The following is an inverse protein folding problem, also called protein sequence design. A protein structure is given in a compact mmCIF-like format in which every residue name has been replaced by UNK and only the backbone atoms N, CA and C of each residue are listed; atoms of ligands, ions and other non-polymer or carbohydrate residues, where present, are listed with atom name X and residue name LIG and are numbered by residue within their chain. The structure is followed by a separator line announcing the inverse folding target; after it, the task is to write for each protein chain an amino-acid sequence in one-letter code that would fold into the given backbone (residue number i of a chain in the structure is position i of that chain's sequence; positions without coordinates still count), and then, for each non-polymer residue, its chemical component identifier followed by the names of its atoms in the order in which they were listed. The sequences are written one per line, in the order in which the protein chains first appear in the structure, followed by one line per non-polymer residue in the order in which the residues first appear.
data_IF_685422070274
#
_entry.id   IF_685422070274
#
_cell.length_a   1.000
_cell.length_b   1.000
_cell.length_c   1.000
_cell.angle_alpha   90.00
_cell.angle_beta   90.00
_cell.angle_gamma   90.00
#
_symmetry.space_group_name_H-M   'P 1'
#
loop_
_entity.id
_entity.type
_entity.pdbx_description
1 polymer ?
#
# COMPACT_ATOMS: atom_id res chain seq x y z
N UNK A 1 -3.45 -24.74 -19.96
CA UNK A 1 -4.91 -25.05 -19.66
C UNK A 1 -5.31 -26.37 -20.00
N UNK A 2 -5.32 -26.84 -21.38
CA UNK A 2 -5.88 -28.49 -21.01
C UNK A 2 -4.95 -29.46 -20.84
N UNK A 3 -3.40 -29.19 -20.63
CA UNK A 3 -2.89 -30.18 -19.88
C UNK A 3 -2.28 -30.00 -18.71
N UNK A 4 -2.66 -28.70 -18.05
CA UNK A 4 -3.13 -28.50 -16.09
C UNK A 4 -4.15 -29.06 -16.38
N UNK A 5 -5.12 -28.81 -16.76
CA UNK A 5 -6.71 -29.80 -16.52
C UNK A 5 -6.51 -31.31 -16.47
N UNK A 6 -5.72 -31.85 -17.13
CA UNK A 6 -5.33 -32.74 -17.83
C UNK A 6 -4.68 -33.71 -16.23
N UNK A 7 -3.71 -33.12 -15.90
CA UNK A 7 -3.00 -33.39 -15.01
C UNK A 7 -3.45 -33.14 -13.92
N UNK A 8 -4.82 -32.36 -13.45
CA UNK A 8 -5.42 -32.46 -12.54
C UNK A 8 -6.40 -33.60 -12.51
N UNK A 9 -6.87 -33.73 -13.95
CA UNK A 9 -8.04 -34.97 -13.74
C UNK A 9 -6.95 -36.02 -13.01
N UNK A 10 -5.92 -36.20 -13.49
CA UNK A 10 -5.45 -37.50 -13.27
C UNK A 10 -4.48 -37.58 -11.62
N UNK A 11 -4.32 -36.54 -11.26
CA UNK A 11 -4.00 -36.10 -9.67
C UNK A 11 -5.08 -36.59 -8.99
N UNK A 12 -6.43 -36.09 -9.53
CA UNK A 12 -7.62 -36.75 -8.71
C UNK A 12 -8.36 -37.83 -8.72
N UNK A 13 -7.38 -38.66 -9.60
CA UNK A 13 -7.61 -40.13 -10.43
C UNK A 13 -9.69 -40.21 -10.80
N UNK A 14 -10.13 -38.82 -11.18
CA UNK A 14 -10.94 -38.87 -12.72
C UNK A 14 -10.85 -39.25 -13.75
N UNK A 15 -9.47 -39.25 -14.30
CA UNK A 15 -8.74 -39.93 -15.77
C UNK A 15 -7.93 -40.61 -15.63
N UNK A 16 -7.64 -41.44 -15.91
CA UNK A 16 -6.37 -42.84 -16.17
C UNK A 16 -6.10 -42.67 -17.76
N UNK A 17 -4.52 -42.05 -17.75
CA UNK A 17 -4.12 -42.13 -19.29
C UNK A 17 -2.76 -43.20 -18.93
N UNK A 18 -3.20 -44.05 -20.03
CA UNK A 18 -2.13 -45.17 -20.09
C UNK A 18 -0.89 -44.41 -20.49
N UNK A 19 0.26 -45.41 -20.50
CA UNK A 19 1.95 -44.78 -20.55
C UNK A 19 2.20 -44.79 -22.16
N UNK A 20 1.04 -45.11 -22.97
CA UNK A 20 1.62 -44.33 -23.89
C UNK A 20 1.48 -42.99 -24.73
N UNK A 21 2.25 -42.69 -25.41
CA UNK A 21 2.66 -41.32 -26.22
C UNK A 21 1.36 -40.73 -26.73
N UNK A 22 0.52 -41.91 -27.95
CA UNK A 22 -0.70 -41.46 -28.60
C UNK A 22 -1.94 -41.39 -27.54
N UNK A 23 -1.75 -42.15 -26.31
CA UNK A 23 -3.24 -42.31 -25.65
C UNK A 23 -3.28 -40.74 -24.71
N UNK A 24 -2.07 -40.22 -24.18
CA UNK A 24 -1.67 -39.15 -23.97
C UNK A 24 -2.08 -38.20 -25.20
N UNK A 25 -2.01 -38.24 -25.91
CA UNK A 25 -2.13 -36.78 -26.89
C UNK A 25 -3.98 -37.54 -27.19
N UNK A 26 -4.40 -38.45 -27.25
CA UNK A 26 -5.97 -38.54 -27.25
C UNK A 26 -6.79 -37.87 -25.97
N UNK A 27 -5.95 -38.46 -25.07
CA UNK A 27 -7.33 -37.88 -23.56
C UNK A 27 -6.98 -36.11 -23.63
N UNK A 28 -5.83 -35.51 -23.94
CA UNK A 28 -5.92 -34.21 -24.44
C UNK A 28 -6.31 -33.58 -25.06
N UNK A 29 -6.78 -34.61 -26.70
CA UNK A 29 -7.67 -33.75 -27.32
C UNK A 29 -9.32 -33.94 -27.20
N UNK A 30 -9.52 -35.07 -26.14
CA UNK A 30 -10.81 -35.14 -25.69
C UNK A 30 -11.07 -34.02 -24.47
N UNK A 31 -9.99 -33.67 -23.43
CA UNK A 31 -10.05 -32.59 -22.88
C UNK A 31 -9.74 -31.16 -23.49
N UNK A 32 -9.19 -30.92 -24.36
CA UNK A 32 -10.38 -29.80 -24.74
C UNK A 32 -10.94 -28.95 -25.72
N UNK A 33 -11.40 -30.73 -26.48
CA UNK A 33 -13.31 -30.65 -26.83
C UNK A 33 -13.96 -30.13 -26.12
N UNK A 34 -13.81 -30.91 -24.76
CA UNK A 34 -14.61 -30.76 -23.32
C UNK A 34 -14.70 -29.60 -23.24
N UNK A 35 -13.48 -28.54 -22.57
CA UNK A 35 -13.30 -27.37 -22.50
C UNK A 35 -13.75 -26.65 -23.51
N UNK A 36 -13.41 -26.37 -24.54
CA UNK A 36 -14.49 -25.90 -25.65
C UNK A 36 -16.08 -25.79 -26.16
N UNK A 37 -16.46 -27.08 -25.21
CA UNK A 37 -17.62 -26.96 -24.58
C UNK A 37 -18.28 -26.49 -23.92
N UNK A 38 -17.61 -26.37 -22.69
CA UNK A 38 -17.96 -25.46 -21.43
C UNK A 38 -17.60 -23.92 -21.94
N UNK A 39 -17.27 -23.63 -22.73
CA UNK A 39 -17.38 -22.23 -23.75
C UNK A 39 -15.88 -21.83 -23.26
N UNK A 40 -14.88 -22.19 -22.83
CA UNK A 40 -13.42 -21.65 -22.26
C UNK A 40 -12.79 -21.56 -24.25
N UNK A 41 -12.25 -20.37 -24.30
CA UNK A 41 -11.80 -19.85 -25.62
C UNK A 41 -10.04 -19.74 -25.33
N UNK A 42 -9.74 -20.00 -26.50
CA UNK A 42 -8.02 -20.24 -26.77
C UNK A 42 -7.71 -19.13 -27.15
N UNK A 43 -6.77 -18.05 -25.98
CA UNK A 43 -5.95 -16.77 -26.35
C UNK A 43 -5.46 -16.52 -25.33
N UNK A 44 -4.32 -15.23 -25.17
CA UNK A 44 -4.06 -14.91 -24.65
C UNK A 44 -5.26 -13.79 -23.82
N UNK A 45 -5.62 -13.88 -22.84
CA UNK A 45 -6.62 -12.89 -21.92
C UNK A 45 -6.01 -11.67 -21.78
N UNK A 46 -6.67 -10.76 -21.96
CA UNK A 46 -6.54 -9.46 -21.25
C UNK A 46 -5.85 -8.84 -20.85
N UNK A 47 -4.74 -8.50 -20.45
CA UNK A 47 -3.76 -7.98 -19.30
C UNK A 47 -4.34 -7.65 -18.26
N UNK A 48 -5.69 -7.37 -17.95
CA UNK A 48 -6.56 -7.24 -16.52
C UNK A 48 -5.91 -8.31 -15.86
N UNK A 49 -4.87 -8.69 -15.45
CA UNK A 49 -4.83 -9.95 -14.39
C UNK A 49 -5.79 -9.13 -13.22
N UNK A 50 -7.28 -10.04 -13.02
CA UNK A 50 -7.62 -9.63 -12.05
C UNK A 50 -7.05 -10.31 -10.91
N UNK A 51 -6.29 -10.11 -9.96
CA UNK A 51 -5.78 -10.61 -8.63
C UNK A 51 -6.93 -12.04 -8.65
N UNK A 52 -6.78 -13.18 -8.29
CA UNK A 52 -7.41 -14.55 -7.67
C UNK A 52 -7.60 -13.85 -6.25
N UNK A 53 -8.39 -13.43 -5.83
CA UNK A 53 -9.07 -12.73 -4.68
C UNK A 53 -8.97 -14.29 -3.46
N UNK A 54 -8.03 -14.55 -2.67
CA UNK A 54 -8.02 -15.86 -1.87
C UNK A 54 -9.42 -15.05 -0.74
N UNK A 55 -9.23 -16.32 0.14
CA UNK A 55 -10.10 -15.91 1.31
C UNK A 55 -9.34 -14.83 2.39
N UNK A 56 -8.14 -14.91 2.26
CA UNK A 56 -7.64 -14.27 3.16
C UNK A 56 -7.32 -12.85 3.11
N UNK A 57 -7.27 -12.04 1.54
CA UNK A 57 -7.21 -10.94 1.30
C UNK A 57 -8.72 -10.47 0.95
N UNK A 58 -9.98 -11.46 1.33
CA UNK A 58 -11.41 -10.74 1.50
C UNK A 58 -11.96 -10.71 2.89
N UNK A 59 -11.06 -11.50 3.78
CA UNK A 59 -10.85 -11.24 5.02
C UNK A 59 -9.94 -9.70 5.54
N UNK A 60 -9.53 -9.48 5.15
CA UNK A 60 -8.45 -8.41 4.74
C UNK A 60 -9.01 -7.27 4.53
N UNK A 61 -9.99 -7.15 3.48
CA UNK A 61 -10.53 -6.28 2.34
C UNK A 61 -11.79 -5.84 3.52
N UNK A 62 -12.72 -6.96 3.89
CA UNK A 62 -13.46 -6.62 4.00
C UNK A 62 -14.12 -5.29 5.60
N UNK A 63 -13.48 -5.66 6.50
CA UNK A 63 -13.07 -4.27 7.58
C UNK A 63 -13.19 -2.99 7.38
N UNK A 64 -12.45 -2.75 6.40
CA UNK A 64 -12.04 -1.75 5.59
C UNK A 64 -13.11 -1.15 4.79
N UNK A 65 -13.42 -2.14 3.74
CA UNK A 65 -15.08 -1.82 2.94
C UNK A 65 -16.45 -1.48 4.22
N UNK A 66 -16.45 -2.11 5.08
CA UNK A 66 -17.41 -2.15 6.00
C UNK A 66 -17.05 -0.69 6.46
N UNK A 67 -16.14 -0.09 6.94
CA UNK A 67 -16.05 1.29 7.72
C UNK A 67 -16.05 2.30 6.76
N UNK A 68 -15.46 2.04 5.50
CA UNK A 68 -14.96 3.54 4.57
C UNK A 68 -16.39 3.45 3.95
N UNK A 69 -17.27 2.67 3.45
CA UNK A 69 -18.48 2.87 3.05
C UNK A 69 -19.52 3.80 3.40
N UNK A 70 -19.84 3.75 4.71
CA UNK A 70 -20.59 4.27 5.44
C UNK A 70 -20.15 5.55 5.79
N UNK A 71 -18.86 5.84 6.29
CA UNK A 71 -18.12 7.03 6.12
C UNK A 71 -18.22 7.88 4.90
N UNK A 72 -18.12 7.33 3.98
CA UNK A 72 -17.99 8.09 1.99
C UNK A 72 -19.87 8.28 1.84
N UNK A 73 -20.24 7.17 2.08
CA UNK A 73 -21.81 7.69 1.35
C UNK A 73 -23.35 8.24 2.49
N UNK A 74 -22.71 7.79 3.85
CA UNK A 74 -23.87 8.95 4.50
C UNK A 74 -23.33 10.46 5.10
N UNK A 75 -24.77 10.67 4.74
CA UNK A 75 -24.93 12.51 5.37
C UNK A 75 -24.87 12.73 6.63
N UNK A 76 -24.40 13.24 7.27
CA UNK A 76 -22.86 14.18 6.52
C UNK A 76 -21.48 13.51 5.95
N UNK A 77 -21.27 13.53 5.38
CA UNK A 77 -20.02 12.91 4.66
C UNK A 77 -18.92 13.20 6.10
N UNK A 78 -18.42 12.00 6.07
CA UNK A 78 -17.06 12.79 6.91
C UNK A 78 -15.62 12.48 5.81
N UNK A 79 -14.84 13.96 6.41
CA UNK A 79 -13.57 14.30 5.37
C UNK A 79 -12.74 13.01 5.71
N UNK A 80 -12.43 12.64 4.24
CA UNK A 80 -11.53 11.54 4.04
C UNK A 80 -10.21 12.17 3.86
N UNK A 81 -8.80 11.54 4.56
CA UNK A 81 -7.87 12.18 4.26
C UNK A 81 -6.82 10.92 3.65
N UNK A 82 -6.67 10.98 2.61
CA UNK A 82 -5.99 9.61 1.84
C UNK A 82 -4.36 10.09 1.76
N UNK A 83 -3.22 9.57 3.01
CA UNK A 83 -1.78 9.85 2.74
C UNK A 83 -0.89 8.55 2.06
N UNK A 84 0.07 8.66 1.37
CA UNK A 84 1.03 7.98 1.36
C UNK A 84 1.97 8.75 0.81
N UNK A 85 3.19 7.82 0.77
CA UNK A 85 5.07 8.30 0.19
C UNK A 85 4.63 8.20 -1.10
N UNK A 86 5.51 8.73 -2.20
CA UNK A 86 6.24 8.34 -3.27
C UNK A 86 7.83 8.62 -3.69
N UNK A 87 7.95 7.78 -4.53
CA UNK A 87 9.37 8.27 -5.16
C UNK A 87 9.61 8.52 -6.66
N UNK A 88 10.54 9.52 -7.23
CA UNK A 88 10.79 9.43 -8.34
C UNK A 88 12.44 9.78 -8.61
N UNK A 89 12.54 9.05 -9.55
CA UNK A 89 14.15 8.77 -9.90
C UNK A 89 14.54 9.84 -10.69
N UNK A 90 16.00 10.53 -10.43
CA UNK A 90 16.11 11.23 -11.19
C UNK A 90 16.20 11.61 -12.77
N UNK A 91 16.49 9.74 -12.94
CA UNK A 91 16.34 9.44 -14.61
C UNK A 91 15.30 9.07 -15.02
N UNK A 92 14.39 9.60 -14.30
CA UNK A 92 12.83 9.32 -14.84
C UNK A 92 12.40 9.42 -15.96
N UNK A 93 12.22 8.81 -17.01
CA UNK A 93 11.88 8.69 -18.30
C UNK A 93 10.03 8.28 -18.56
N UNK A 94 9.47 8.69 -19.11
CA UNK A 94 8.00 8.51 -19.31
C UNK A 94 8.15 7.33 -20.59
N UNK A 95 9.09 7.02 -21.33
CA UNK A 95 9.24 6.01 -22.51
C UNK A 95 10.56 5.67 -22.08
N UNK A 96 11.15 4.40 -22.91
CA UNK A 96 12.42 3.82 -22.95
C UNK A 96 12.93 4.89 -24.04
N UNK A 97 13.02 5.93 -24.53
CA UNK A 97 13.82 6.75 -25.37
C UNK A 97 15.42 6.87 -24.78
N UNK A 98 16.13 6.12 -25.02
CA UNK A 98 17.59 5.71 -25.06
C UNK A 98 17.93 6.06 -26.38
N UNK A 99 19.10 6.85 -26.67
CA UNK A 99 20.14 6.69 -27.69
C UNK A 99 20.30 5.15 -27.64
N UNK A 100 20.61 4.72 -28.95
CA UNK A 100 21.34 3.05 -28.87
C UNK A 100 22.58 3.43 -30.10
N UNK A 101 23.75 2.50 -29.54
CA UNK A 101 24.49 2.29 -30.61
C UNK A 101 23.95 1.55 -31.86
N UNK A 102 24.08 1.58 -33.10
CA UNK A 102 23.18 0.80 -34.18
C UNK A 102 24.50 -0.92 -34.01
N UNK A 103 25.63 -0.50 -33.36
CA UNK A 103 26.57 -1.77 -33.38
C UNK A 103 25.91 -2.34 -31.73
N UNK A 104 25.63 -2.20 -30.52
CA UNK A 104 25.04 -2.19 -29.90
C UNK A 104 24.36 -4.01 -29.99
N UNK A 105 25.34 -5.24 -29.51
CA UNK A 105 24.36 -6.16 -29.37
C UNK A 105 23.79 -6.72 -28.52
N UNK A 106 23.92 -5.66 -27.07
CA UNK A 106 22.94 -5.98 -26.36
C UNK A 106 22.34 -4.87 -25.46
N UNK A 107 21.55 -4.60 -24.82
CA UNK A 107 20.92 -3.41 -23.94
C UNK A 107 21.77 -3.75 -23.00
N UNK A 108 22.50 -2.80 -22.19
CA UNK A 108 23.10 -1.78 -21.03
C UNK A 108 22.05 -2.14 -20.18
N UNK A 109 21.54 -2.20 -18.95
CA UNK A 109 21.03 -1.93 -17.93
C UNK A 109 21.57 -0.94 -17.21
N UNK A 110 21.62 0.25 -17.52
CA UNK A 110 21.93 1.39 -16.33
C UNK A 110 22.34 1.10 -15.00
N UNK A 111 23.73 1.13 -14.65
CA UNK A 111 24.26 0.08 -13.32
C UNK A 111 23.69 1.08 -11.74
N UNK A 112 23.56 2.68 -12.00
CA UNK A 112 22.58 3.64 -11.35
C UNK A 112 21.52 3.92 -11.63
N UNK A 113 20.70 3.62 -10.69
CA UNK A 113 19.15 4.87 -10.58
C UNK A 113 19.41 6.07 -10.47
N UNK A 114 20.23 6.62 -9.89
CA UNK A 114 20.50 8.19 -10.10
C UNK A 114 19.89 8.11 -7.88
N UNK A 115 19.56 9.76 -8.03
CA UNK A 115 18.93 10.46 -6.97
C UNK A 115 17.89 9.76 -6.86
N UNK A 116 16.96 9.81 -5.86
CA UNK A 116 15.95 9.81 -5.54
C UNK A 116 15.16 10.60 -5.18
N UNK A 117 13.94 11.62 -5.69
CA UNK A 117 13.07 12.51 -5.18
C UNK A 117 12.01 11.75 -4.19
N UNK A 118 12.02 12.15 -3.23
CA UNK A 118 10.96 11.30 -2.17
C UNK A 118 10.25 12.44 -2.03
N UNK A 119 8.69 11.75 -1.64
CA UNK A 119 7.23 13.17 -1.05
C UNK A 119 6.47 12.27 -0.91
N UNK A 120 6.21 13.04 0.27
CA UNK A 120 4.99 12.58 1.14
C UNK A 120 3.70 13.42 1.31
N UNK A 121 2.62 12.75 1.32
CA UNK A 121 1.59 14.07 1.49
C UNK A 121 0.30 13.14 1.90
N UNK A 122 -1.01 14.07 2.09
CA UNK A 122 -2.33 13.54 2.45
C UNK A 122 -3.17 14.75 1.51
N UNK A 123 -4.33 13.48 0.85
CA UNK A 123 -5.37 14.46 -0.11
C UNK A 123 -6.89 14.21 0.85
N UNK A 124 -7.21 15.54 0.98
CA UNK A 124 -8.36 16.08 1.85
C UNK A 124 -9.66 15.85 0.69
N UNK A 125 -10.23 14.72 1.01
CA UNK A 125 -12.31 14.75 0.51
C UNK A 125 -12.86 14.66 0.99
N UNK A 126 -13.64 15.63 1.05
CA UNK A 126 -14.41 16.44 1.92
C UNK A 126 -16.34 15.79 1.30
N UNK A 127 -16.22 15.24 0.31
CA UNK A 127 -17.31 15.48 -0.28
C UNK A 127 -17.93 16.33 -1.35
N UNK A 128 -16.61 17.57 -1.46
CA UNK A 128 -17.17 18.53 -2.38
C UNK A 128 -16.47 18.55 -4.21
N UNK A 129 -16.44 18.80 -4.84
CA UNK A 129 -15.68 19.23 -6.14
C UNK A 129 -14.40 19.31 -6.14
N UNK A 130 -14.03 19.87 -5.10
CA UNK A 130 -12.33 20.16 -4.43
C UNK A 130 -11.75 19.29 -3.36
N UNK A 131 -10.57 19.09 -3.94
CA UNK A 131 -9.88 18.39 -2.88
C UNK A 131 -8.97 18.96 -2.40
N UNK A 132 -8.03 19.29 -1.01
CA UNK A 132 -7.22 19.56 -0.76
C UNK A 132 -6.01 18.96 -0.48
N UNK A 133 -4.61 19.43 -1.12
CA UNK A 133 -3.31 18.49 -1.04
C UNK A 133 -2.72 19.41 0.43
N UNK A 134 -2.61 18.08 1.70
CA UNK A 134 -2.19 18.61 2.87
C UNK A 134 -1.07 17.75 3.19
N UNK A 135 0.11 18.55 3.70
CA UNK A 135 0.97 18.37 4.13
C UNK A 135 2.18 17.68 3.85
N UNK A 136 2.21 18.49 2.20
CA UNK A 136 3.07 17.90 1.12
C UNK A 136 5.00 18.59 1.99
N UNK A 137 5.67 17.12 1.71
CA UNK A 137 7.34 17.27 2.13
C UNK A 137 7.40 16.62 1.20
N UNK A 138 9.29 17.13 1.14
CA UNK A 138 9.43 16.48 -0.02
C UNK A 138 11.30 16.44 0.54
N UNK A 139 12.14 15.44 -0.36
CA UNK A 139 13.33 15.58 0.29
C UNK A 139 14.18 14.50 -1.00
N UNK A 140 15.47 14.76 -1.08
CA UNK A 140 16.57 13.56 -1.83
C UNK A 140 17.36 12.94 -1.00
N UNK A 141 17.34 11.68 -1.36
CA UNK A 141 17.62 10.55 -1.14
C UNK A 141 18.87 9.90 -2.13
N UNK A 142 19.88 9.25 -1.28
CA UNK A 142 21.02 9.02 -2.64
C UNK A 142 22.36 9.09 -2.12
N UNK A 143 23.51 9.41 -3.13
CA UNK A 143 24.78 9.75 -3.04
C UNK A 143 24.88 11.04 -3.63
N UNK A 144 25.55 11.71 -3.17
CA UNK A 144 25.50 13.01 -3.39
C UNK A 144 27.67 13.13 -3.20
N UNK A 145 27.92 13.27 -4.52
CA UNK A 145 29.85 13.72 -4.34
C UNK A 145 30.48 12.23 -3.54
N UNK A 146 30.16 11.13 -3.70
CA UNK A 146 30.45 9.76 -2.95
C UNK A 146 30.07 9.78 -1.19
N UNK A 147 29.44 10.79 -1.06
CA UNK A 147 29.01 11.23 0.11
C UNK A 147 27.45 10.10 0.39
N UNK A 148 27.23 9.55 1.15
CA UNK A 148 25.73 8.64 1.41
C UNK A 148 24.76 10.06 1.93
N UNK A 149 23.97 10.61 0.98
CA UNK A 149 22.55 10.98 1.63
C UNK A 149 21.57 10.15 2.12
N UNK A 150 21.31 10.31 3.39
CA UNK A 150 20.50 9.34 4.20
C UNK A 150 20.00 8.67 3.01
N UNK A 151 19.66 7.48 3.02
CA UNK A 151 18.32 6.19 2.37
C UNK A 151 17.07 6.40 2.25
N UNK A 152 16.39 6.31 1.06
CA UNK A 152 14.59 6.38 1.57
C UNK A 152 14.07 5.86 2.64
N UNK A 153 14.77 4.71 3.21
CA UNK A 153 14.33 3.95 3.95
C UNK A 153 15.06 4.07 5.72
N UNK A 154 15.60 5.10 5.34
CA UNK A 154 16.17 6.07 7.02
C UNK A 154 15.47 6.95 6.63
N UNK A 155 14.94 7.95 5.99
CA UNK A 155 14.44 9.45 5.92
C UNK A 155 12.57 9.28 6.73
N UNK A 156 12.21 7.81 5.93
CA UNK A 156 10.85 7.25 6.22
C UNK A 156 11.11 6.19 7.44
N UNK A 157 11.14 7.08 8.84
CA UNK A 157 11.57 6.70 9.90
C UNK A 157 10.17 6.79 10.68
N UNK A 158 9.99 6.36 11.97
CA UNK A 158 8.95 6.61 12.73
C UNK A 158 8.72 7.82 13.39
N UNK A 159 9.85 8.77 13.60
CA UNK A 159 10.01 9.71 14.01
C UNK A 159 9.96 11.03 13.51
N UNK A 160 10.29 10.56 12.05
CA UNK A 160 9.43 11.55 11.05
C UNK A 160 8.43 11.25 10.96
N UNK A 161 8.08 10.39 10.09
CA UNK A 161 6.49 10.31 10.42
C UNK A 161 5.36 10.55 11.72
N UNK A 162 5.48 10.69 12.65
CA UNK A 162 4.96 11.31 13.78
C UNK A 162 4.78 12.67 13.98
N UNK A 163 6.14 13.60 13.66
CA UNK A 163 6.22 14.90 13.58
C UNK A 163 5.91 15.50 12.40
N UNK A 164 5.64 14.85 10.62
CA UNK A 164 4.92 15.14 9.61
C UNK A 164 3.84 14.96 10.31
N UNK A 165 3.03 13.75 10.62
CA UNK A 165 1.73 13.49 11.05
C UNK A 165 1.03 14.80 11.84
N UNK A 166 1.69 15.14 12.66
CA UNK A 166 1.21 15.89 13.58
C UNK A 166 0.92 17.43 13.00
N UNK A 167 1.92 17.87 12.03
CA UNK A 167 1.21 18.87 11.13
C UNK A 167 0.12 18.73 10.54
N UNK A 168 0.15 17.66 9.69
CA UNK A 168 -0.58 17.13 8.82
C UNK A 168 -2.37 17.07 9.39
N UNK A 169 -2.36 16.67 10.52
CA UNK A 169 -3.56 17.12 11.51
C UNK A 169 -3.84 18.35 11.68
N UNK A 170 -3.02 19.31 12.39
CA UNK A 170 -2.73 20.70 12.17
C UNK A 170 -3.70 21.33 10.63
N UNK A 171 -3.13 21.52 9.79
CA UNK A 171 -4.10 21.73 8.42
C UNK A 171 -5.11 21.03 8.45
N UNK A 172 -5.78 20.23 8.95
CA UNK A 172 -6.62 19.56 8.47
C UNK A 172 -7.77 20.48 9.36
N UNK A 173 -7.32 20.85 11.05
CA UNK A 173 -8.47 21.53 11.49
C UNK A 173 -8.65 22.72 11.35
N UNK A 174 -7.59 23.67 10.64
CA UNK A 174 -6.94 24.75 10.31
C UNK A 174 -8.00 24.59 9.11
N UNK A 175 -8.37 23.98 8.12
CA UNK A 175 -9.29 23.78 7.46
C UNK A 175 -10.88 23.65 8.03
N UNK A 176 -11.08 23.51 9.08
CA UNK A 176 -12.46 23.54 9.93
C UNK A 176 -12.54 22.06 10.36
N UNK A 177 -11.64 21.03 9.91
CA UNK A 177 -12.21 19.60 10.27
C UNK A 177 -11.82 19.02 11.66
N UNK A 178 -12.84 18.78 12.41
CA UNK A 178 -12.34 17.98 13.62
C UNK A 178 -12.67 16.45 13.48
N UNK A 179 -13.36 15.69 12.37
CA UNK A 179 -13.79 14.20 12.47
C UNK A 179 -13.40 13.98 11.34
N UNK A 180 -12.08 14.20 10.96
CA UNK A 180 -11.69 13.40 9.51
C UNK A 180 -11.38 12.12 10.02
N UNK A 181 -10.84 11.24 8.76
CA UNK A 181 -10.86 10.11 8.49
C UNK A 181 -9.28 9.76 7.96
N UNK A 182 -8.10 9.43 8.46
CA UNK A 182 -6.91 9.10 7.56
C UNK A 182 -6.83 7.99 7.56
N UNK A 183 -6.84 7.83 6.20
CA UNK A 183 -6.31 6.56 5.41
C UNK A 183 -4.84 5.99 4.69
N UNK A 184 -4.02 5.28 5.32
CA UNK A 184 -2.72 5.15 4.95
C UNK A 184 -2.54 3.26 4.92
N UNK A 185 -1.01 3.51 4.60
CA UNK A 185 -0.75 2.27 4.26
C UNK A 185 -0.51 1.29 5.68
N UNK A 186 -0.01 -0.17 5.48
CA UNK A 186 0.67 -0.74 6.81
C UNK A 186 1.98 -0.75 6.72
N UNK A 187 3.08 0.42 6.53
CA UNK A 187 4.37 0.15 6.63
C UNK A 187 4.62 0.36 8.03
N UNK A 188 5.62 -0.03 8.53
CA UNK A 188 5.92 -0.91 9.89
C UNK A 188 6.36 0.40 10.63
N UNK A 189 6.60 1.51 9.73
CA UNK A 189 6.79 2.73 10.50
C UNK A 189 5.43 3.88 10.58
N UNK A 190 4.48 3.50 10.33
CA UNK A 190 3.48 3.43 11.04
C UNK A 190 2.34 3.66 11.95
N UNK A 191 2.63 1.64 12.38
CA UNK A 191 2.42 1.44 13.37
C UNK A 191 3.65 1.52 14.26
N UNK A 192 4.09 2.44 14.74
CA UNK A 192 5.16 2.48 16.09
C UNK A 192 4.13 2.82 17.24
N UNK A 193 4.61 1.66 18.13
CA UNK A 193 4.26 2.00 19.37
C UNK A 193 4.70 3.25 20.08
N UNK A 194 4.33 3.68 21.69
CA UNK A 194 5.27 4.46 22.09
C UNK A 194 6.31 3.84 22.50
N UNK A 195 7.26 4.82 22.87
CA UNK A 195 9.02 3.84 23.27
C UNK A 195 8.70 3.13 24.45
N UNK A 196 7.91 3.31 25.63
CA UNK A 196 7.49 3.00 26.96
C UNK A 196 6.95 1.57 26.45
N UNK A 197 6.44 1.05 25.55
CA UNK A 197 5.62 -0.37 25.35
C UNK A 197 6.97 -1.35 25.22
N UNK A 198 6.57 -2.25 26.07
CA UNK A 198 7.83 -3.43 26.40
C UNK A 198 8.07 -3.89 25.05
N UNK A 199 8.92 -4.21 25.06
CA UNK A 199 9.76 -5.09 23.62
C UNK A 199 9.79 -6.62 24.30
N UNK A 200 9.48 -8.01 23.63
CA UNK A 200 10.17 -9.30 23.85
C UNK A 200 11.81 -9.45 24.13
N UNK A 201 12.70 -8.23 23.30
CA UNK A 201 14.28 -8.22 23.81
C UNK A 201 14.24 -7.74 25.51
N UNK A 202 13.43 -7.47 25.98
CA UNK A 202 13.54 -6.68 27.15
C UNK A 202 14.01 -7.67 28.43
N UNK A 203 14.71 -7.14 29.53
CA UNK A 203 14.98 -8.69 30.23
C UNK A 203 13.95 -9.19 30.92
N UNK A 204 14.01 -10.51 31.63
CA UNK A 204 12.70 -11.05 32.17
C UNK A 204 12.13 -10.39 33.40
N UNK A 205 13.22 -9.87 34.09
CA UNK A 205 12.48 -8.74 35.33
C UNK A 205 11.76 -7.67 35.00
N UNK A 206 12.01 -7.08 34.01
CA UNK A 206 11.20 -6.11 33.37
C UNK A 206 10.29 -6.26 32.48
N UNK A 207 10.57 -7.65 31.85
CA UNK A 207 9.13 -8.11 31.00
C UNK A 207 8.00 -8.17 32.80
N UNK A 208 8.46 -9.14 33.81
CA UNK A 208 7.77 -9.14 34.78
C UNK A 208 7.48 -8.00 35.34
N UNK A 209 7.83 -6.54 35.82
CA UNK A 209 7.25 -5.30 35.77
C UNK A 209 6.84 -4.88 34.91
N UNK A 210 6.62 -5.38 33.53
CA UNK A 210 5.27 -4.87 32.56
C UNK A 210 4.58 -5.23 32.95
N UNK A 211 4.33 -6.29 33.21
CA UNK A 211 3.20 -7.56 33.41
C UNK A 211 2.55 -6.60 34.96
N UNK A 212 3.10 -6.27 36.08
CA UNK A 212 2.69 -5.83 36.94
C UNK A 212 2.20 -4.71 36.58
N UNK A 213 2.61 -3.55 35.66
CA UNK A 213 2.29 -2.12 35.41
C UNK A 213 0.80 -2.19 34.66
N UNK A 214 0.60 -3.30 33.93
CA UNK A 214 -0.52 -3.20 33.32
C UNK A 214 -1.96 -4.36 33.91
N UNK A 215 -1.60 -4.93 35.21
CA UNK A 215 -2.35 -5.43 36.10
C UNK A 215 -2.52 -6.84 35.42
N UNK A 216 -1.42 -7.41 34.75
CA UNK A 216 -1.39 -8.95 34.41
C UNK A 216 -1.13 -9.87 34.99
N UNK A 217 -2.28 -9.87 36.16
CA UNK A 217 -2.01 -11.00 37.46
C UNK A 217 -1.61 -12.41 37.27
N UNK A 218 -2.05 -13.20 35.87
CA UNK A 218 -1.81 -14.46 35.56
C UNK A 218 0.00 -14.64 35.26
N UNK A 219 0.76 -14.24 36.23
CA UNK A 219 2.37 -14.34 36.06
C UNK A 219 2.54 -14.74 37.54
N UNK A 220 3.92 -15.36 37.58
CA UNK A 220 4.82 -15.60 38.38
C UNK A 220 6.57 -15.16 38.36
N UNK A 221 7.03 -14.77 39.08
CA UNK A 221 8.50 -14.60 38.75
C UNK A 221 9.09 -15.41 38.31
N UNK A 222 8.97 -16.76 38.68
CA UNK A 222 9.42 -18.06 38.49
C UNK A 222 9.41 -18.74 36.61
N UNK A 223 8.37 -17.87 36.34
CA UNK A 223 7.94 -17.95 34.48
C UNK A 223 8.82 -18.15 33.88
N UNK A 224 8.42 -18.68 32.57
CA UNK A 224 9.64 -18.78 31.32
C UNK A 224 9.02 -16.78 30.58
N UNK A 225 10.45 -16.83 30.25
CA UNK A 225 10.39 -15.48 29.65
C UNK A 225 9.32 -15.24 28.44
N UNK A 226 9.28 -16.47 27.69
CA UNK A 226 8.49 -16.57 26.59
C UNK A 226 7.05 -16.59 26.94
N UNK A 227 6.81 -17.23 28.24
CA UNK A 227 5.23 -17.01 28.42
C UNK A 227 4.77 -15.67 29.01
N UNK A 228 5.62 -15.27 29.63
CA UNK A 228 5.77 -13.71 29.92
C UNK A 228 5.05 -12.80 28.83
N UNK A 229 6.28 -12.75 28.09
CA UNK A 229 6.20 -12.37 26.97
C UNK A 229 4.82 -12.72 26.10
N UNK A 230 4.19 -13.71 26.03
CA UNK A 230 2.87 -13.76 24.96
C UNK A 230 1.89 -13.16 26.12
N UNK A 231 1.74 -12.94 27.02
CA UNK A 231 0.54 -12.91 28.03
C UNK A 231 0.76 -10.96 27.58
N UNK A 232 1.88 -10.46 27.55
CA UNK A 232 2.57 -9.17 27.54
C UNK A 232 1.80 -8.79 25.84
N UNK A 233 2.29 -9.60 25.11
CA UNK A 233 1.95 -9.23 24.02
C UNK A 233 0.61 -9.13 22.97
N UNK A 234 -0.38 -10.25 23.82
CA UNK A 234 -1.19 -10.01 23.73
C UNK A 234 -2.03 -9.02 24.39
N UNK A 235 -1.51 -8.27 25.49
CA UNK A 235 -2.35 -7.08 26.26
C UNK A 235 -1.91 -5.80 25.33
N UNK A 236 -0.60 -5.70 24.64
CA UNK A 236 0.43 -4.87 23.77
C UNK A 236 -0.63 -4.47 22.82
N UNK A 237 -1.42 -5.93 22.03
CA UNK A 237 -1.60 -6.07 20.60
C UNK A 237 -3.76 -5.34 20.97
N UNK A 238 -3.85 -5.75 22.09
CA UNK A 238 -4.87 -5.37 22.19
C UNK A 238 -5.51 -4.12 22.68
N UNK A 239 -4.78 -3.81 23.77
CA UNK A 239 -5.10 -2.22 24.09
C UNK A 239 -3.97 -0.72 24.28
N UNK A 240 -2.81 -1.43 23.32
CA UNK A 240 -1.72 -0.22 22.92
C UNK A 240 -1.64 -0.11 21.38
N UNK A 241 -2.45 1.15 21.41
CA UNK A 241 -2.28 1.90 19.80
C UNK A 241 -1.13 1.97 19.46
N UNK A 242 -0.74 2.40 17.92
CA UNK A 242 0.36 3.27 17.49
C UNK A 242 -0.30 4.70 17.91
N UNK A 243 1.38 5.66 17.84
CA UNK A 243 1.34 6.70 18.42
C UNK A 243 0.44 7.65 17.48
N UNK A 244 0.70 7.29 16.23
CA UNK A 244 -0.47 8.07 15.50
C UNK A 244 -1.93 8.05 15.68
N UNK A 245 -2.28 6.62 16.08
CA UNK A 245 -3.48 6.62 16.60
C UNK A 245 -4.09 7.53 17.39
N UNK A 246 -3.17 7.39 18.92
CA UNK A 246 -3.72 7.69 19.67
C UNK A 246 -3.74 9.49 19.39
N UNK A 247 -2.63 10.01 18.35
CA UNK A 247 -2.82 11.32 18.24
C UNK A 247 -4.21 12.11 17.44
N UNK A 248 -4.69 10.89 16.77
CA UNK A 248 -5.75 11.25 15.60
C UNK A 248 -6.83 11.47 16.85
N UNK A 249 -7.15 9.84 17.74
CA UNK A 249 -8.09 9.93 18.59
C UNK A 249 -8.28 10.96 19.83
N UNK A 250 -6.88 11.73 20.03
CA UNK A 250 -7.13 12.78 20.71
C UNK A 250 -7.67 13.89 20.19
N UNK A 251 -7.42 13.87 19.38
CA UNK A 251 -8.68 15.36 18.62
C UNK A 251 -9.80 14.84 17.54
N UNK A 252 -9.98 13.79 17.71
CA UNK A 252 -11.53 13.57 17.24
C UNK A 252 -11.60 12.43 16.23
N UNK A 253 -10.57 12.70 15.36
CA UNK A 253 -10.01 11.62 14.27
C UNK A 253 -9.91 10.27 14.44
N UNK A 254 -10.34 9.55 13.41
CA UNK A 254 -10.15 8.46 13.30
C UNK A 254 -8.79 7.65 12.25
N UNK A 255 -8.47 6.46 12.20
CA UNK A 255 -7.02 6.33 11.38
C UNK A 255 -7.75 4.74 11.16
N UNK A 256 -7.63 4.63 9.46
CA UNK A 256 -8.12 3.50 8.63
C UNK A 256 -6.70 2.86 7.97
N UNK A 257 -6.06 1.49 8.18
CA UNK A 257 -5.22 0.87 7.30
C UNK A 257 -5.69 0.16 5.92
N UNK A 258 -4.93 1.10 5.24
CA UNK A 258 -6.11 0.34 3.90
C UNK A 258 -5.55 -1.38 3.81
N UNK A 259 -6.60 -1.58 3.25
CA UNK A 259 -6.50 -3.22 3.15
C UNK A 259 -5.27 -3.92 2.26
N UNK A 260 -4.48 -4.78 2.48
CA UNK A 260 -3.03 -5.24 1.59
C UNK A 260 -3.40 -5.36 0.09
N UNK A 261 -2.61 -5.16 -0.60
CA UNK A 261 -3.13 -5.92 -1.85
C UNK A 261 -4.12 -4.65 -2.62
N UNK A 262 -4.76 -3.98 -2.14
CA UNK A 262 -5.82 -2.99 -2.88
C UNK A 262 -5.50 -1.92 -2.93
N UNK A 263 -4.75 -1.67 -3.86
CA UNK A 263 -3.79 0.09 -4.07
C UNK A 263 -5.31 0.87 -5.16
N UNK A 264 -6.16 0.54 -5.34
CA UNK A 264 -7.31 0.96 -6.28
C UNK A 264 -8.26 1.40 -5.17
N UNK A 265 -8.08 0.99 -3.77
CA UNK A 265 -8.50 1.77 -2.28
C UNK A 265 -7.59 2.79 -1.91
N UNK A 266 -6.83 3.61 -2.31
CA UNK A 266 -6.00 4.51 -2.03
C UNK A 266 -5.69 5.46 -3.47
N UNK A 267 -6.64 6.26 -3.58
CA UNK A 267 -6.91 7.41 -4.80
C UNK A 267 -5.71 8.27 -4.61
N UNK A 268 -4.70 8.59 -3.32
CA UNK A 268 -3.48 9.09 -3.96
C UNK A 268 -2.56 8.52 -4.82
N UNK A 269 -2.76 7.41 -5.17
CA UNK A 269 -1.64 6.38 -5.56
C UNK A 269 -1.74 6.90 -7.40
N UNK A 270 -3.53 7.43 -7.70
CA UNK A 270 -3.55 7.98 -8.59
C UNK A 270 -2.86 9.28 -9.16
N UNK A 271 -2.85 9.87 -8.34
CA UNK A 271 -2.65 11.04 -7.77
C UNK A 271 -0.76 11.09 -7.97
N UNK A 272 -0.40 10.30 -7.60
CA UNK A 272 1.54 9.83 -7.89
C UNK A 272 1.41 9.25 -9.14
N UNK A 273 0.26 8.79 -9.77
CA UNK A 273 0.66 8.30 -11.44
C UNK A 273 0.59 9.43 -12.30
N UNK A 274 -0.01 10.03 -11.43
CA UNK A 274 -0.34 11.47 -12.90
C UNK A 274 0.79 12.54 -12.46
N UNK A 275 1.30 12.72 -11.83
CA UNK A 275 2.95 13.40 -10.99
C UNK A 275 3.71 12.98 -11.39
N UNK A 276 4.09 11.26 -11.32
CA UNK A 276 5.10 10.57 -12.44
C UNK A 276 4.83 10.93 -13.54
N UNK A 277 3.62 11.22 -14.29
CA UNK A 277 3.50 11.36 -15.51
C UNK A 277 3.78 12.72 -15.91
N UNK A 278 3.38 13.47 -15.47
CA UNK A 278 3.89 15.08 -15.90
C UNK A 278 5.55 15.24 -15.57
N UNK A 279 6.14 14.89 -14.50
CA UNK A 279 7.86 14.60 -14.51
C UNK A 279 8.47 13.72 -15.35
N UNK A 280 8.44 12.83 -15.78
CA UNK A 280 8.21 12.40 -17.00
C UNK A 280 8.24 12.40 -18.55
N UNK A 281 7.28 13.05 -18.72
CA UNK A 281 6.77 13.95 -20.30
C UNK A 281 7.84 15.50 -20.14
N UNK A 282 8.12 15.75 -18.94
CA UNK A 282 8.76 17.05 -18.88
C UNK A 282 10.49 17.17 -18.99
N UNK A 283 10.94 15.67 -18.65
CA UNK A 283 12.21 15.02 -18.79
C UNK A 283 12.89 15.47 -20.27
N UNK A 284 14.09 16.70 -20.00
CA UNK A 284 15.11 17.20 -21.04
C UNK A 284 15.99 17.10 -20.40
N UNK A 285 18.10 17.47 -21.38
CA UNK A 285 18.86 17.24 -20.85
C UNK A 285 19.39 18.28 -19.80
N UNK A 286 18.47 19.56 -19.51
CA UNK A 286 19.01 20.28 -18.56
C UNK A 286 17.77 20.64 -17.55
N UNK A 287 17.40 19.91 -16.19
CA UNK A 287 17.52 20.28 -14.87
C UNK A 287 16.17 20.46 -14.78
N UNK A 288 15.43 19.03 -13.93
CA UNK A 288 14.04 19.32 -13.41
C UNK A 288 14.03 18.83 -12.02
N UNK A 289 15.08 18.95 -11.35
CA UNK A 289 14.91 19.12 -9.65
C UNK A 289 14.09 19.75 -8.94
N UNK A 290 13.66 20.99 -9.70
CA UNK A 290 12.91 22.12 -9.29
C UNK A 290 11.13 21.55 -9.16
N UNK A 291 11.39 21.45 -10.34
CA UNK A 291 10.02 20.50 -11.40
C UNK A 291 9.66 19.40 -10.03
N UNK A 292 10.06 18.80 -9.91
CA UNK A 292 10.30 17.33 -9.28
C UNK A 292 9.48 17.82 -8.16
N UNK A 293 9.93 18.76 -7.18
CA UNK A 293 9.60 19.35 -6.22
C UNK A 293 7.70 20.46 -6.19
N UNK A 294 7.84 20.70 -7.59
CA UNK A 294 6.60 21.44 -7.80
C UNK A 294 5.26 21.05 -8.34
N UNK A 295 5.53 19.70 -8.71
CA UNK A 295 4.83 18.88 -9.73
C UNK A 295 3.74 18.46 -8.78
N UNK A 296 3.72 17.56 -7.59
CA UNK A 296 2.48 17.66 -7.15
C UNK A 296 1.96 18.98 -6.85
N UNK A 297 2.30 20.02 -6.23
CA UNK A 297 1.20 21.23 -5.99
C UNK A 297 0.77 21.35 -7.43
N UNK A 298 1.27 21.62 -8.54
CA UNK A 298 0.64 21.50 -9.56
C UNK A 298 -0.70 20.53 -10.43
N UNK A 299 -0.18 18.98 -10.36
CA UNK A 299 -0.53 18.04 -10.49
C UNK A 299 -2.38 18.38 -10.09
N UNK A 300 -2.52 18.70 -8.55
CA UNK A 300 -3.39 18.40 -7.35
C UNK A 300 -4.32 19.71 -7.71
N UNK A 301 -3.96 21.02 -8.10
CA UNK A 301 -5.08 22.37 -8.39
C UNK A 301 -5.30 22.08 -10.28
N UNK A 302 -4.36 20.80 -11.14
CA UNK A 302 -5.30 20.74 -12.20
C UNK A 302 -6.49 19.95 -12.14
N UNK A 303 -7.48 20.62 -13.02
CA UNK A 303 -9.04 19.99 -13.03
C UNK A 303 -9.03 18.55 -13.11
N UNK A 304 -7.79 17.80 -13.43
CA UNK A 304 -8.02 16.34 -14.12
C UNK A 304 -8.34 15.61 -12.80
N UNK A 305 -8.30 16.29 -11.60
CA UNK A 305 -8.38 14.70 -10.56
C UNK A 305 -9.75 14.80 -10.00
N UNK A 306 -11.02 15.31 -11.24
CA UNK A 306 -12.35 15.02 -10.95
C UNK A 306 -13.02 14.02 -10.91
N UNK A 307 -12.54 12.69 -10.44
CA UNK A 307 -12.87 11.53 -10.25
C UNK A 307 -12.97 11.17 -9.00
N UNK A 308 -13.36 11.47 -8.02
CA UNK A 308 -13.54 11.15 -6.71
C UNK A 308 -15.21 10.32 -7.19
N UNK A 309 -15.74 10.29 -8.13
CA UNK A 309 -16.64 9.00 -8.55
C UNK A 309 -16.29 7.76 -8.53
N UNK A 310 -14.96 7.88 -9.49
CA UNK A 310 -14.25 6.25 -9.50
C UNK A 310 -13.81 5.48 -8.04
N UNK A 311 -13.30 6.16 -7.61
CA UNK A 311 -13.63 5.63 -6.52
C UNK A 311 -14.68 5.15 -5.30
N UNK A 312 -15.66 6.32 -5.21
CA UNK A 312 -17.00 5.83 -4.61
C UNK A 312 -17.40 4.38 -5.05
N UNK A 313 -17.68 4.75 -6.26
CA UNK A 313 -18.24 3.05 -7.56
C UNK A 313 -17.23 2.40 -6.78
N UNK A 314 -16.10 2.27 -6.98
CA UNK A 314 -14.90 1.40 -6.50
C UNK A 314 -15.71 0.44 -5.15
N UNK A 315 -15.42 1.37 -4.16
CA UNK A 315 -15.87 1.05 -2.84
C UNK A 315 -17.13 0.45 -2.99
N UNK A 316 -18.36 0.73 -3.13
CA UNK A 316 -19.25 0.53 -3.75
C UNK A 316 -19.45 -1.03 -4.66
N UNK A 317 -18.37 -1.15 -5.67
CA UNK A 317 -18.27 -2.20 -6.25
C UNK A 317 -17.86 -3.94 -5.81
N UNK A 318 -16.86 -3.13 -4.75
CA UNK A 318 -16.24 -4.16 -3.75
C UNK A 318 -17.28 -4.58 -2.53
N UNK A 319 -18.24 -3.53 -2.11
CA UNK A 319 -19.13 -3.55 -0.98
C UNK A 319 -19.93 -4.51 -1.86
N UNK A 320 -20.40 -4.40 -3.22
CA UNK A 320 -21.32 -5.70 -3.81
C UNK A 320 -21.11 -7.22 -3.99
N UNK A 321 -19.15 -7.27 -4.10
CA UNK A 321 -18.72 -8.58 -3.84
C UNK A 321 -18.13 -9.50 -3.03
N UNK A 322 -18.90 -8.57 -1.89
CA UNK A 322 -18.82 -8.86 -0.27
C UNK A 322 -19.76 -10.08 0.40
#
# INVERSE_FOLDING_TARGET
MAKDVLALLQDAHVVTVADGAKDHVACLCAVQRFLDKQGYARGKASRNTTYRMNLAHEQARDPYVNFMVPTVTTAPRRPVVYLDESLIYHHYTRHADSLYDPTDIAKTKPMHKGRRYCFIAGILDDGTDASHLLGLDSFVGGKKNGRTVKDYHFMFNHEYFVNWFGKLLDEVEELGWSSAVFVMDNAKYHKGKPLTTPKGSWKKADLYQACLKYDIRDVSPTDLKAAMWARLKKYIDEHIYPVVVQMAQARGHHIVYAAPGFSELQPIELIWANVKGTVGRAYTNRHNISRCLQAPRQCILSPGLRDHQGHDRELDNQAQCA
#
